data_IF_445698630649
#
_entry.id   IF_445698630649
#
_cell.length_a   1.000
_cell.length_b   1.000
_cell.length_c   1.000
_cell.angle_alpha   90.00
_cell.angle_beta   90.00
_cell.angle_gamma   90.00
#
_symmetry.space_group_name_H-M   'P 1'
#
loop_
_entity.id
_entity.type
_entity.pdbx_description
1 polymer ?
#
# COMPACT_ATOMS: atom_id res chain seq x y z
N UNK A 1 10.24 -6.53 57.88
CA UNK A 1 9.55 -7.60 56.83
C UNK A 1 9.09 -7.16 55.22
N UNK A 2 10.59 -7.31 54.60
CA UNK A 2 10.57 -6.20 52.97
C UNK A 2 10.83 -7.15 52.38
N UNK A 3 11.47 -7.70 52.73
CA UNK A 3 12.26 -8.41 51.54
C UNK A 3 11.49 -9.32 50.88
N UNK A 4 9.78 -9.09 51.42
CA UNK A 4 8.88 -10.85 51.09
C UNK A 4 7.97 -9.49 49.70
N UNK A 5 8.07 -8.32 49.98
CA UNK A 5 6.64 -7.67 49.24
C UNK A 5 7.65 -7.28 48.08
N UNK A 6 9.31 -7.02 48.04
CA UNK A 6 10.04 -6.51 47.03
C UNK A 6 9.71 -8.10 45.91
N UNK A 7 9.42 -9.37 46.14
CA UNK A 7 9.83 -10.07 45.12
C UNK A 7 8.42 -10.67 44.37
N UNK A 8 7.57 -10.14 44.71
CA UNK A 8 6.28 -10.24 44.07
C UNK A 8 5.59 -9.01 43.36
N UNK A 9 6.42 -7.68 43.13
CA UNK A 9 6.11 -6.88 42.13
C UNK A 9 6.98 -7.20 40.98
N UNK A 10 7.72 -8.04 40.59
CA UNK A 10 8.72 -8.05 39.46
C UNK A 10 7.94 -9.15 38.25
N UNK A 11 7.28 -10.31 39.05
CA UNK A 11 6.06 -10.74 37.75
C UNK A 11 5.59 -9.68 36.84
N UNK A 12 4.57 -8.73 38.36
CA UNK A 12 3.26 -7.90 37.59
C UNK A 12 4.36 -7.33 36.80
N UNK A 13 5.40 -6.32 37.07
CA UNK A 13 6.03 -5.64 35.84
C UNK A 13 6.60 -6.20 35.03
N UNK A 14 7.01 -7.50 34.44
CA UNK A 14 7.28 -8.13 33.30
C UNK A 14 6.18 -8.77 32.64
N UNK A 15 5.00 -8.94 33.15
CA UNK A 15 3.60 -9.08 32.66
C UNK A 15 3.23 -8.10 32.10
N UNK A 16 3.38 -6.87 32.49
CA UNK A 16 3.21 -5.51 32.26
C UNK A 16 3.71 -5.34 30.73
N UNK A 17 5.16 -5.30 31.25
CA UNK A 17 6.34 -4.97 30.10
C UNK A 17 5.75 -5.90 29.04
N UNK A 18 5.31 -7.39 29.18
CA UNK A 18 5.30 -7.95 27.61
C UNK A 18 3.72 -7.82 27.40
N UNK A 19 2.69 -7.23 28.44
CA UNK A 19 1.73 -6.58 27.62
C UNK A 19 1.83 -5.42 26.40
N UNK A 20 2.60 -4.76 27.01
CA UNK A 20 2.68 -3.44 26.04
C UNK A 20 3.69 -3.68 24.80
N UNK A 21 4.56 -4.62 24.94
CA UNK A 21 5.47 -4.83 24.20
C UNK A 21 4.29 -5.71 22.58
N UNK A 22 3.67 -7.08 23.22
CA UNK A 22 2.15 -7.10 22.90
C UNK A 22 1.65 -6.15 21.72
N UNK A 23 0.98 -4.98 22.69
CA UNK A 23 0.27 -4.26 21.83
C UNK A 23 0.82 -3.18 20.97
N UNK A 24 2.23 -2.99 21.43
CA UNK A 24 2.69 -2.21 20.14
C UNK A 24 3.23 -3.34 18.98
N UNK A 25 3.69 -4.33 18.83
CA UNK A 25 3.71 -5.40 17.96
C UNK A 25 2.18 -5.76 16.71
N UNK A 26 1.23 -5.31 17.97
CA UNK A 26 -0.09 -5.89 17.12
C UNK A 26 -1.14 -4.35 16.41
N UNK A 27 -0.20 -3.17 17.07
CA UNK A 27 -0.43 -1.84 16.84
C UNK A 27 0.28 -1.96 15.26
N UNK A 28 1.58 -2.41 15.41
CA UNK A 28 2.20 -1.86 14.08
C UNK A 28 2.21 -2.70 12.74
N UNK A 29 1.74 -4.00 13.19
CA UNK A 29 0.84 -5.15 12.34
C UNK A 29 -0.49 -4.55 11.61
N UNK A 30 -1.55 -4.07 12.76
CA UNK A 30 -2.60 -3.17 12.22
C UNK A 30 -1.98 -2.26 11.26
N UNK A 31 -1.63 -1.03 11.57
CA UNK A 31 -0.92 -0.25 10.76
C UNK A 31 0.02 -0.61 9.46
N UNK A 32 1.00 -1.59 9.49
CA UNK A 32 1.16 -1.86 8.87
C UNK A 32 -0.12 -2.86 7.46
N UNK A 33 -1.11 -3.76 7.89
CA UNK A 33 -2.01 -4.21 7.19
C UNK A 33 -2.99 -2.56 6.73
N UNK A 34 -3.28 -1.74 7.70
CA UNK A 34 -3.48 -0.45 6.73
C UNK A 34 -2.94 -0.09 5.62
N UNK A 35 -1.95 0.25 6.08
CA UNK A 35 -0.64 1.01 4.68
C UNK A 35 -1.05 0.24 3.87
N UNK A 36 -1.19 -1.09 4.09
CA UNK A 36 -1.05 -1.77 2.56
C UNK A 36 -2.53 -2.07 2.20
N UNK A 37 -3.31 -1.80 2.46
CA UNK A 37 -4.82 -1.95 2.27
C UNK A 37 -5.16 -0.41 1.39
N UNK A 38 -5.08 -0.21 0.56
CA UNK A 38 -4.32 1.05 -0.66
C UNK A 38 -5.91 1.42 -0.28
N UNK A 39 -5.83 3.17 -0.36
CA UNK A 39 -6.72 4.07 0.34
C UNK A 39 -7.86 4.22 -0.75
N UNK A 40 -9.12 3.62 -0.38
CA UNK A 40 -10.37 3.42 -1.21
C UNK A 40 -10.08 4.98 -2.12
N UNK A 41 -10.19 4.77 -3.40
CA UNK A 41 -10.26 5.42 -3.86
C UNK A 41 -11.47 6.61 -4.54
N UNK A 42 -11.40 8.44 -3.98
CA UNK A 42 -12.71 8.78 -4.24
C UNK A 42 -13.23 8.75 -5.17
N UNK A 43 -13.26 7.93 -6.33
CA UNK A 43 -13.70 7.76 -7.46
C UNK A 43 -14.65 6.45 -7.20
N UNK A 44 -14.54 5.89 -6.54
CA UNK A 44 -15.29 5.25 -6.24
C UNK A 44 -14.58 3.35 -7.09
N UNK A 45 -14.04 3.52 -7.47
CA UNK A 45 -12.66 2.77 -7.89
C UNK A 45 -12.52 1.35 -6.80
N UNK A 46 -12.86 -0.03 -7.46
CA UNK A 46 -11.91 -1.13 -6.67
C UNK A 46 -11.08 -0.64 -5.42
N UNK A 47 -10.72 -1.46 -4.87
CA UNK A 47 -10.21 -1.21 -3.69
C UNK A 47 -8.31 -1.35 -4.62
N UNK A 48 -7.51 -0.33 -4.13
CA UNK A 48 -6.39 -1.33 -5.01
C UNK A 48 -5.80 -1.69 -4.16
N UNK A 49 -5.01 -3.16 -4.88
CA UNK A 49 -4.39 -4.00 -4.24
C UNK A 49 -3.29 -3.69 -3.68
N UNK A 50 -3.09 -4.00 -2.01
CA UNK A 50 -2.31 -3.08 -1.70
C UNK A 50 -0.62 -3.56 -1.94
N UNK A 51 -0.23 -4.00 -2.92
CA UNK A 51 0.90 -4.94 -3.62
C UNK A 51 1.46 -3.67 -4.12
N UNK A 52 2.53 -2.84 -3.84
CA UNK A 52 2.78 -1.27 -3.75
C UNK A 52 3.63 -1.22 -4.78
N UNK A 53 4.19 -2.06 -5.67
CA UNK A 53 5.15 -2.13 -6.58
C UNK A 53 4.32 -1.26 -8.15
N UNK A 54 4.92 -0.05 -8.15
CA UNK A 54 4.41 0.24 -9.77
C UNK A 54 5.79 1.09 -10.64
N UNK A 55 5.33 1.44 -11.78
CA UNK A 55 6.60 1.81 -12.64
C UNK A 55 6.03 2.75 -13.54
N UNK A 56 6.62 3.91 -13.82
CA UNK A 56 6.64 4.95 -14.57
C UNK A 56 6.80 4.09 -16.14
N UNK A 57 5.84 4.48 -17.01
CA UNK A 57 5.84 4.11 -18.41
C UNK A 57 5.38 4.85 -19.29
N UNK A 58 6.43 5.00 -20.18
CA UNK A 58 6.34 6.03 -21.34
C UNK A 58 5.70 4.96 -22.93
N UNK A 59 3.92 4.58 -22.70
CA UNK A 59 3.76 3.93 -23.74
C UNK A 59 2.38 4.74 -24.34
N UNK A 60 2.89 6.06 -24.47
CA UNK A 60 1.66 6.92 -24.90
C UNK A 60 2.45 6.61 -26.81
N UNK A 61 1.06 6.76 -27.47
CA UNK A 61 1.57 6.78 -28.68
C UNK A 61 1.97 5.44 -29.74
N UNK A 62 2.37 4.43 -28.72
CA UNK A 62 2.62 2.83 -28.61
C UNK A 62 1.11 2.13 -29.28
N UNK A 63 2.09 1.45 -30.35
CA UNK A 63 0.64 0.75 -31.06
C UNK A 63 -0.45 -0.37 -30.04
N UNK A 64 -1.47 -0.54 -30.07
CA UNK A 64 -2.36 -0.97 -29.15
C UNK A 64 -1.66 -2.57 -28.67
N UNK A 65 -0.94 -3.14 -29.81
CA UNK A 65 -0.30 -4.25 -29.60
C UNK A 65 0.64 -4.63 -28.41
N UNK A 66 2.02 -3.51 -29.15
CA UNK A 66 2.65 -3.30 -28.56
C UNK A 66 2.43 -2.31 -26.74
N UNK A 67 1.48 -2.12 -26.53
CA UNK A 67 1.23 -1.47 -24.86
C UNK A 67 0.76 -2.52 -24.54
N UNK A 68 0.31 -3.65 -25.01
CA UNK A 68 -0.39 -5.03 -23.95
C UNK A 68 0.53 -5.76 -23.95
N UNK A 69 1.71 -5.82 -24.88
CA UNK A 69 2.62 -6.68 -24.48
C UNK A 69 3.93 -6.36 -23.70
N UNK A 70 3.82 -4.94 -23.26
CA UNK A 70 4.87 -4.08 -22.25
C UNK A 70 4.07 -4.13 -21.29
N UNK A 71 2.77 -4.27 -20.82
CA UNK A 71 1.93 -4.27 -19.41
C UNK A 71 1.90 -5.92 -19.10
N UNK A 72 2.19 -6.75 -20.28
CA UNK A 72 1.86 -8.57 -19.68
C UNK A 72 3.46 -8.47 -19.09
N UNK A 73 4.60 -8.01 -19.68
CA UNK A 73 5.71 -8.12 -19.09
C UNK A 73 5.86 -7.65 -17.75
N UNK A 74 5.31 -6.29 -17.57
CA UNK A 74 5.12 -5.17 -16.48
C UNK A 74 4.66 -6.35 -15.41
N UNK A 75 3.41 -6.40 -15.34
CA UNK A 75 3.17 -8.14 -14.66
C UNK A 75 3.40 -9.34 -14.00
N UNK A 76 3.99 -9.49 -15.49
CA UNK A 76 5.14 -11.15 -15.59
C UNK A 76 5.89 -10.65 -14.16
N UNK A 77 6.79 -9.45 -14.08
CA UNK A 77 7.72 -8.81 -13.36
C UNK A 77 6.98 -8.69 -11.92
N UNK A 78 5.99 -8.38 -11.57
CA UNK A 78 5.08 -8.57 -10.34
C UNK A 78 4.91 -6.91 -10.07
N UNK A 79 4.76 -5.82 -11.04
CA UNK A 79 4.19 -4.33 -10.80
C UNK A 79 2.34 -4.71 -11.16
N UNK A 80 2.31 -4.24 -10.19
CA UNK A 80 0.31 -4.06 -9.96
C UNK A 80 -0.28 -3.21 -11.05
N UNK A 81 0.04 -2.38 -10.84
CA UNK A 81 0.16 -0.99 -11.16
C UNK A 81 1.18 -0.35 -12.21
N UNK A 82 0.41 1.09 -13.44
CA UNK A 82 1.47 1.69 -13.99
C UNK A 82 1.33 3.23 -13.96
N UNK A 83 1.80 3.80 -14.22
CA UNK A 83 1.56 5.23 -14.45
C UNK A 83 2.34 5.75 -15.33
N UNK A 84 1.09 6.52 -16.32
CA UNK A 84 1.67 6.68 -17.47
C UNK A 84 1.69 8.73 -17.52
N UNK A 85 2.69 8.84 -17.92
CA UNK A 85 2.51 10.62 -17.94
C UNK A 85 2.02 10.99 -19.22
N UNK A 86 0.78 11.54 -19.58
CA UNK A 86 0.04 12.68 -20.81
C UNK A 86 0.45 13.76 -20.50
N UNK A 87 0.73 14.48 -21.82
CA UNK A 87 0.35 15.88 -22.32
C UNK A 87 -0.67 16.52 -22.38
N UNK A 88 -1.06 17.55 -21.35
CA UNK A 88 -2.43 17.61 -20.95
C UNK A 88 -2.96 19.25 -22.41
N UNK A 89 -1.89 19.61 -22.92
CA UNK A 89 -1.88 20.15 -24.29
C UNK A 89 -2.52 19.50 -25.82
N UNK A 90 -1.78 18.30 -25.39
CA UNK A 90 -1.73 17.73 -26.76
C UNK A 90 -3.16 16.83 -26.55
N UNK A 91 -4.03 17.28 -25.70
CA UNK A 91 -5.35 16.37 -25.56
C UNK A 91 -6.03 17.17 -26.19
N UNK A 92 -7.04 16.44 -27.33
CA UNK A 92 -8.09 17.34 -27.80
C UNK A 92 -8.99 17.98 -27.05
N UNK A 93 -9.32 19.37 -27.17
CA UNK A 93 -10.20 19.91 -26.05
C UNK A 93 -11.47 19.98 -26.62
N UNK A 94 -12.49 19.14 -25.59
CA UNK A 94 -12.78 18.65 -24.94
C UNK A 94 -14.21 18.95 -26.00
N UNK A 95 -14.21 18.30 -27.18
CA UNK A 95 -16.11 18.28 -28.63
C UNK A 95 -16.96 17.49 -27.63
N UNK A 96 -17.41 18.26 -26.62
CA UNK A 96 -19.04 17.90 -26.69
C UNK A 96 -19.99 17.51 -27.96
N UNK A 97 -19.98 16.64 -28.19
CA UNK A 97 -20.55 16.25 -29.51
C UNK A 97 -20.86 14.79 -30.09
N UNK A 98 -21.57 14.27 -29.41
CA UNK A 98 -22.30 13.31 -29.96
C UNK A 98 -23.63 12.63 -28.84
#
# INVERSE_FOLDING_TARGET
>A
MDAVKQKSWLPALCAIGAAGLLAASVALLVQDARGMRGRRSPAGLAQRPANLAGINVALLGAAPAAQQAALRDIAGIGFGWVRQEFDWEALPANGSGA
#
